data_IF_142166728983
#
_entry.id   IF_142166728983
#
_cell.length_a   1.000
_cell.length_b   1.000
_cell.length_c   1.000
_cell.angle_alpha   90.00
_cell.angle_beta   90.00
_cell.angle_gamma   90.00
#
_symmetry.space_group_name_H-M   'P 1'
#
loop_
_entity.id
_entity.type
_entity.pdbx_description
1 polymer ?
#
# COMPACT_ATOMS: atom_id res chain seq x y z
N UNK A 1 -4.31 15.04 54.32
CA UNK A 1 -5.02 13.94 53.36
C UNK A 1 -5.48 14.80 52.44
N UNK A 2 -6.69 15.61 52.70
CA UNK A 2 -7.12 16.20 51.59
C UNK A 2 -6.24 16.79 50.54
N UNK A 3 -5.70 17.45 51.33
CA UNK A 3 -4.57 18.41 50.21
C UNK A 3 -3.75 17.78 49.09
N UNK A 4 -3.18 16.36 49.27
CA UNK A 4 -2.59 14.82 49.04
C UNK A 4 -3.47 14.65 47.36
N UNK A 5 -5.05 14.36 48.24
CA UNK A 5 -6.07 14.03 47.45
C UNK A 5 -6.16 15.04 46.07
N UNK A 6 -5.98 16.21 46.81
CA UNK A 6 -6.50 17.17 45.09
C UNK A 6 -5.34 17.57 44.39
N UNK A 7 -4.11 17.16 44.96
CA UNK A 7 -2.86 17.77 44.25
C UNK A 7 -2.30 16.48 43.48
N UNK A 8 -3.09 15.07 43.88
CA UNK A 8 -3.05 13.62 42.63
C UNK A 8 -4.18 13.64 41.64
N UNK A 9 -5.49 14.14 41.91
CA UNK A 9 -6.53 14.32 40.95
C UNK A 9 -5.87 15.28 40.04
N UNK A 10 -5.10 16.63 40.64
CA UNK A 10 -4.65 17.49 39.10
C UNK A 10 -3.71 17.12 38.51
N UNK A 11 -2.81 15.90 38.71
CA UNK A 11 -1.97 15.62 38.09
C UNK A 11 -2.62 14.37 37.20
N UNK A 12 -3.39 13.51 37.76
CA UNK A 12 -4.42 12.68 36.70
C UNK A 12 -4.88 13.24 35.63
N UNK A 13 -5.67 14.66 35.97
CA UNK A 13 -6.11 15.58 34.70
C UNK A 13 -5.03 16.06 33.78
N UNK A 14 -3.74 16.20 34.34
CA UNK A 14 -2.66 16.76 33.42
C UNK A 14 -2.37 15.19 32.19
N UNK A 15 -2.62 14.19 32.90
CA UNK A 15 -1.84 12.77 32.56
C UNK A 15 -3.04 12.66 31.36
N UNK A 16 -4.21 12.81 31.37
CA UNK A 16 -5.65 12.60 30.22
C UNK A 16 -5.69 13.48 29.23
N UNK A 17 -4.58 14.67 28.70
CA UNK A 17 -4.72 15.04 27.43
C UNK A 17 -3.35 14.25 27.13
N UNK A 18 -3.81 13.20 26.41
CA UNK A 18 -2.76 12.52 25.05
C UNK A 18 -3.81 13.04 24.14
N UNK A 19 -3.30 14.04 23.14
CA UNK A 19 -3.25 14.17 21.95
C UNK A 19 -3.15 13.14 21.09
N UNK A 20 -3.75 12.85 20.18
CA UNK A 20 -3.86 11.77 19.00
C UNK A 20 -2.77 13.03 17.91
N UNK A 21 -1.50 12.64 17.94
CA UNK A 21 -0.56 13.22 17.31
C UNK A 21 -1.10 13.26 15.72
N UNK A 22 -1.59 14.45 14.73
CA UNK A 22 -1.73 14.52 13.75
C UNK A 22 -0.90 13.33 12.87
N UNK A 23 -1.32 12.79 11.87
CA UNK A 23 -0.74 11.92 11.12
C UNK A 23 0.36 12.58 9.93
N UNK A 24 1.86 12.36 10.04
CA UNK A 24 2.77 13.16 9.26
C UNK A 24 3.39 12.32 8.42
N UNK A 25 3.48 12.23 7.50
CA UNK A 25 3.31 13.89 6.40
C UNK A 25 1.98 13.98 6.12
N UNK A 26 1.30 14.98 6.13
CA UNK A 26 -0.32 15.68 6.01
C UNK A 26 -0.24 15.01 4.80
N UNK A 27 -1.85 14.26 4.91
CA UNK A 27 -2.27 13.55 3.83
C UNK A 27 -2.60 14.69 2.36
N UNK A 28 -2.19 14.37 1.16
CA UNK A 28 -2.65 15.00 -0.18
C UNK A 28 -4.04 14.79 -0.41
N UNK A 29 -4.93 15.41 -0.64
CA UNK A 29 -6.35 14.87 -0.98
C UNK A 29 -6.89 15.75 -2.46
N UNK A 30 -6.97 14.70 -2.97
CA UNK A 30 -7.84 15.55 -4.55
C UNK A 30 -9.10 15.27 -4.48
N UNK A 31 -9.83 16.62 -5.01
CA UNK A 31 -11.35 15.99 -5.31
C UNK A 31 -12.15 16.70 -6.42
N UNK A 32 -12.64 16.05 -7.07
CA UNK A 32 -13.14 16.70 -8.48
C UNK A 32 -14.46 16.07 -8.50
N UNK A 33 -15.59 16.69 -9.34
CA UNK A 33 -16.79 16.04 -9.65
C UNK A 33 -17.26 14.35 -10.31
N UNK A 34 -17.91 13.82 -9.40
CA UNK A 34 -17.91 12.33 -9.96
C UNK A 34 -18.36 12.48 -11.16
N UNK A 35 -19.28 13.26 -12.13
CA UNK A 35 -19.47 13.28 -13.27
C UNK A 35 -19.19 14.33 -14.41
N UNK A 36 -18.98 14.52 -15.04
CA UNK A 36 -18.52 15.80 -15.73
C UNK A 36 -18.66 16.11 -17.64
N UNK A 37 -19.56 17.01 -18.33
CA UNK A 37 -20.62 16.72 -19.72
C UNK A 37 -19.52 17.05 -20.52
N UNK A 38 -19.43 16.56 -21.23
CA UNK A 38 -18.69 17.29 -22.38
C UNK A 38 -19.13 17.12 -23.75
N UNK A 39 -18.87 17.65 -24.34
CA UNK A 39 -19.96 18.08 -25.55
C UNK A 39 -19.21 17.42 -26.70
N UNK A 40 -18.13 17.07 -27.06
CA UNK A 40 -17.09 16.20 -27.78
C UNK A 40 -17.18 17.36 -29.31
N UNK A 41 -17.14 18.60 -28.96
CA UNK A 41 -16.86 19.74 -30.17
C UNK A 41 -15.60 19.96 -30.47
N UNK A 42 -14.72 19.37 -30.03
CA UNK A 42 -12.91 19.95 -30.04
C UNK A 42 -12.64 21.26 -29.15
N UNK A 43 -13.92 21.70 -27.84
CA UNK A 43 -13.58 22.76 -27.08
C UNK A 43 -12.58 22.06 -26.19
N UNK A 44 -11.89 22.44 -25.04
CA UNK A 44 -10.91 22.07 -23.96
C UNK A 44 -12.11 21.60 -23.32
N UNK A 45 -12.58 20.63 -22.28
CA UNK A 45 -12.85 20.38 -21.24
C UNK A 45 -12.18 21.26 -19.70
N UNK A 46 -13.15 21.43 -19.32
CA UNK A 46 -12.34 22.15 -17.83
C UNK A 46 -12.86 21.20 -16.85
N UNK A 47 -11.98 20.76 -16.00
CA UNK A 47 -11.93 19.62 -14.70
C UNK A 47 -11.65 20.53 -13.70
N UNK A 48 -12.50 20.91 -12.98
CA UNK A 48 -12.57 21.60 -11.68
C UNK A 48 -11.83 20.76 -10.36
N UNK A 49 -10.91 20.79 -9.76
CA UNK A 49 -10.19 20.15 -8.92
C UNK A 49 -10.04 21.00 -7.38
N UNK A 50 -9.95 20.22 -6.36
CA UNK A 50 -9.60 21.09 -5.76
C UNK A 50 -9.08 19.96 -4.38
N UNK A 51 -7.46 20.53 -3.71
CA UNK A 51 -6.09 20.06 -3.82
C UNK A 51 -6.57 20.78 -2.02
N UNK A 52 -5.78 19.80 -1.19
CA UNK A 52 -5.83 19.77 0.44
C UNK A 52 -4.80 19.14 1.08
N UNK A 53 -4.05 19.48 2.01
CA UNK A 53 -3.17 18.55 2.66
C UNK A 53 -1.93 19.05 1.79
N UNK A 54 -1.55 18.66 1.16
CA UNK A 54 0.17 19.49 0.21
C UNK A 54 -0.13 19.72 -1.30
N UNK A 55 0.68 20.65 -2.30
CA UNK A 55 0.87 20.46 -3.38
C UNK A 55 1.07 19.09 -4.20
N UNK A 56 0.34 19.18 -5.32
CA UNK A 56 0.57 17.92 -5.98
C UNK A 56 1.20 17.92 -7.06
N UNK A 57 1.62 17.26 -8.19
CA UNK A 57 1.74 16.90 -9.51
C UNK A 57 1.08 15.50 -9.46
N UNK A 58 -0.20 16.41 -10.74
CA UNK A 58 -1.21 15.71 -10.79
C UNK A 58 -1.21 14.87 -12.67
N UNK A 59 -1.82 13.98 -12.49
CA UNK A 59 -2.26 13.67 -14.42
C UNK A 59 -3.50 13.44 -14.54
N UNK A 60 -4.15 13.54 -15.25
CA UNK A 60 -5.59 13.66 -15.66
C UNK A 60 -5.24 11.92 -16.73
N UNK A 61 -6.07 10.76 -16.60
CA UNK A 61 -6.36 10.26 -17.56
C UNK A 61 -7.57 9.00 -17.38
N UNK A 62 -7.81 9.34 -19.24
CA UNK A 62 -9.04 8.91 -18.94
C UNK A 62 -9.52 7.04 -19.94
N UNK A 63 -10.38 6.86 -19.37
CA UNK A 63 -10.32 5.39 -20.03
C UNK A 63 -11.76 5.21 -20.82
N UNK A 64 -11.82 4.60 -21.48
CA UNK A 64 -13.48 3.92 -22.12
C UNK A 64 -14.14 3.54 -20.92
N UNK A 65 -15.40 3.23 -20.68
CA UNK A 65 -16.27 3.05 -20.08
C UNK A 65 -16.83 1.78 -20.16
N UNK A 66 -17.02 0.66 -19.60
CA UNK A 66 -17.89 -0.41 -19.74
C UNK A 66 -17.20 -1.08 -21.13
N UNK A 67 -16.39 -0.93 -21.67
CA UNK A 67 -15.91 -1.27 -23.05
C UNK A 67 -14.73 -2.38 -23.12
N UNK A 68 -14.80 -3.01 -21.63
CA UNK A 68 -13.80 -4.50 -21.53
C UNK A 68 -14.58 -5.62 -22.40
N UNK A 69 -16.06 -6.28 -22.31
CA UNK A 69 -16.44 -6.56 -22.81
C UNK A 69 -15.95 -6.85 -24.36
N UNK A 70 -16.03 -5.53 -24.81
CA UNK A 70 -15.84 -5.43 -26.18
C UNK A 70 -14.16 -5.44 -26.75
N UNK A 71 -13.29 -5.66 -25.44
CA UNK A 71 -11.98 -5.20 -26.14
C UNK A 71 -11.36 -7.50 -26.34
N UNK A 72 -10.92 -7.36 -27.58
CA UNK A 72 -10.59 -8.46 -27.82
C UNK A 72 -9.27 -8.72 -26.81
N UNK A 73 -8.84 -10.07 -27.00
CA UNK A 73 -7.24 -10.42 -26.06
C UNK A 73 -6.70 -9.96 -26.84
N UNK A 74 -5.55 -8.45 -26.20
CA UNK A 74 -4.72 -8.41 -26.79
C UNK A 74 -3.66 -8.49 -26.43
N UNK A 75 -2.47 -9.03 -26.63
CA UNK A 75 -1.28 -9.08 -26.56
C UNK A 75 -0.02 -8.51 -26.79
N UNK A 76 0.86 -7.34 -26.24
CA UNK A 76 1.57 -6.39 -26.25
C UNK A 76 2.56 -6.43 -25.86
N UNK A 77 4.22 -6.09 -26.55
CA UNK A 77 5.43 -6.13 -26.06
C UNK A 77 6.27 -6.66 -26.96
N UNK A 78 7.62 -7.10 -27.04
CA UNK A 78 8.72 -7.48 -27.56
C UNK A 78 8.57 -8.90 -26.89
N UNK A 79 8.09 -8.83 -25.49
CA UNK A 79 7.86 -10.09 -25.15
C UNK A 79 6.69 -11.06 -24.74
N UNK A 80 5.51 -10.28 -25.17
CA UNK A 80 4.16 -10.63 -25.18
C UNK A 80 3.96 -10.57 -23.58
N UNK A 81 4.25 -9.58 -22.71
CA UNK A 81 4.50 -9.84 -20.65
C UNK A 81 3.39 -8.85 -20.64
N UNK A 82 2.68 -7.83 -21.88
CA UNK A 82 1.49 -7.08 -21.56
C UNK A 82 0.48 -7.85 -22.07
N UNK A 83 -0.86 -8.87 -21.03
CA UNK A 83 -1.99 -9.47 -20.92
C UNK A 83 -3.00 -8.43 -20.82
N UNK A 84 -3.40 -7.75 -22.04
CA UNK A 84 -4.76 -7.28 -21.57
C UNK A 84 -6.26 -7.33 -22.10
N UNK A 85 -6.41 -8.06 -20.91
CA UNK A 85 -8.42 -8.84 -21.39
C UNK A 85 -9.44 -7.88 -20.45
N UNK A 86 -10.08 -7.58 -21.40
CA UNK A 86 -11.59 -7.64 -20.90
C UNK A 86 -11.60 -6.35 -19.96
N UNK A 87 -10.61 -5.00 -20.57
CA UNK A 87 -10.44 -4.14 -19.37
C UNK A 87 -10.76 -2.56 -19.98
N UNK A 88 -11.21 -1.90 -19.38
CA UNK A 88 -11.42 -0.63 -19.72
C UNK A 88 -9.77 0.13 -20.66
N UNK A 89 -9.76 0.58 -21.54
CA UNK A 89 -8.76 1.14 -22.27
C UNK A 89 -8.61 2.96 -21.82
N UNK A 90 -6.88 2.76 -20.75
CA UNK A 90 -6.73 4.39 -21.39
C UNK A 90 -6.61 4.77 -22.49
N UNK A 91 -7.46 5.39 -23.11
CA UNK A 91 -7.37 6.48 -24.27
C UNK A 91 -6.27 7.51 -23.84
N UNK A 92 -6.59 8.51 -22.83
CA UNK A 92 -5.88 9.38 -22.85
C UNK A 92 -4.94 9.54 -21.50
N UNK A 93 -3.49 9.71 -21.35
CA UNK A 93 -2.62 10.17 -20.04
C UNK A 93 -2.18 11.09 -20.68
N UNK A 94 -2.16 12.55 -19.59
CA UNK A 94 -1.91 13.66 -19.90
C UNK A 94 -0.30 13.38 -18.84
N UNK A 95 0.12 14.53 -19.52
CA UNK A 95 1.54 15.13 -18.50
C UNK A 95 1.37 15.67 -17.19
N UNK A 96 2.33 15.29 -16.31
CA UNK A 96 1.97 15.39 -15.03
C UNK A 96 2.23 17.09 -15.12
N UNK A 97 1.34 17.42 -13.97
CA UNK A 97 1.18 19.48 -14.15
C UNK A 97 1.37 19.60 -12.26
N UNK A 98 2.35 20.56 -12.25
CA UNK A 98 2.22 20.95 -10.95
C UNK A 98 1.03 21.75 -10.64
N UNK A 99 0.10 21.73 -9.21
CA UNK A 99 -1.01 22.30 -9.17
C UNK A 99 -0.43 22.92 -7.63
N UNK A 100 -0.83 23.79 -6.91
CA UNK A 100 -1.16 24.49 -5.32
C UNK A 100 -2.21 24.16 -4.94
N UNK A 101 -1.90 23.61 -3.48
CA UNK A 101 -3.52 23.99 -2.64
C UNK A 101 -4.14 24.66 -2.59
N UNK A 102 -5.55 24.52 -3.04
CA UNK A 102 -6.55 25.36 -3.57
C UNK A 102 -7.59 24.91 -4.39
N UNK A 103 -8.49 25.64 -4.83
CA UNK A 103 -9.08 25.40 -6.59
C UNK A 103 -8.39 25.95 -7.60
N UNK A 104 -8.00 24.40 -8.57
CA UNK A 104 -7.32 24.14 -9.09
C UNK A 104 -8.30 24.18 -10.86
N UNK A 105 -7.61 24.28 -11.93
CA UNK A 105 -8.41 23.66 -13.06
C UNK A 105 -7.48 22.53 -13.75
N UNK A 106 -8.19 21.45 -14.44
CA UNK A 106 -7.08 20.15 -15.40
C UNK A 106 -7.99 20.08 -16.29
N UNK A 107 -7.20 20.46 -17.49
CA UNK A 107 -7.64 20.45 -18.95
C UNK A 107 -7.31 19.41 -19.68
N UNK A 108 -8.59 19.27 -20.20
CA UNK A 108 -8.47 17.97 -21.81
C UNK A 108 -9.05 18.47 -22.99
N UNK A 109 -8.29 18.58 -24.23
CA UNK A 109 -8.89 19.12 -25.11
C UNK A 109 -9.68 17.52 -25.99
N UNK A 110 -9.95 16.84 -25.40
CA UNK A 110 -11.00 15.74 -26.52
C UNK A 110 -9.88 14.49 -27.20
N UNK A 111 -8.64 14.96 -27.07
CA UNK A 111 -7.67 13.97 -28.29
C UNK A 111 -7.47 12.92 -27.14
N UNK A 112 -7.40 11.70 -27.83
CA UNK A 112 -6.30 10.46 -27.30
C UNK A 112 -5.08 10.73 -27.13
N UNK A 113 -4.01 9.89 -26.61
CA UNK A 113 -2.50 9.81 -26.93
C UNK A 113 -1.89 10.10 -28.31
N UNK A 114 -2.46 9.46 -28.90
CA UNK A 114 -2.02 9.39 -30.47
C UNK A 114 -2.12 11.31 -31.29
N UNK A 115 -3.15 12.07 -30.28
CA UNK A 115 -3.48 13.16 -31.25
C UNK A 115 -4.91 13.39 -31.43
N UNK A 116 -5.46 12.24 -32.01
CA UNK A 116 -6.71 11.77 -32.64
C UNK A 116 -7.82 12.63 -31.86
N UNK A 117 -9.44 12.69 -32.42
CA UNK A 117 -10.27 13.46 -31.41
C UNK A 117 -11.09 12.30 -31.10
N UNK A 118 -11.31 11.70 -29.87
CA UNK A 118 -12.37 10.63 -29.50
C UNK A 118 -13.35 11.11 -29.52
N UNK A 119 -14.39 9.57 -29.80
CA UNK A 119 -15.28 9.31 -30.17
C UNK A 119 -16.64 9.91 -29.29
N UNK A 120 -17.54 10.77 -29.20
CA UNK A 120 -18.99 11.45 -28.32
C UNK A 120 -19.18 9.65 -27.79
N UNK A 121 -19.06 9.85 -26.50
CA UNK A 121 -19.89 9.09 -25.16
C UNK A 121 -19.43 8.99 -23.78
N UNK A 122 -19.78 7.73 -23.44
CA UNK A 122 -19.24 7.82 -21.55
C UNK A 122 -17.71 7.74 -21.89
N UNK A 123 -17.06 7.78 -20.75
CA UNK A 123 -15.49 7.99 -20.11
C UNK A 123 -15.77 7.62 -18.76
N UNK A 124 -14.94 7.59 -18.58
CA UNK A 124 -14.60 7.24 -16.70
C UNK A 124 -13.18 7.98 -16.90
N UNK A 125 -12.89 8.98 -15.80
CA UNK A 125 -11.70 9.77 -15.45
C UNK A 125 -11.13 9.30 -14.39
N UNK A 126 -9.57 9.28 -14.18
CA UNK A 126 -9.09 9.40 -12.80
C UNK A 126 -8.30 10.28 -13.24
N UNK A 127 -8.19 11.07 -11.44
CA UNK A 127 -7.16 12.11 -11.48
C UNK A 127 -6.06 11.42 -11.08
N UNK A 128 -4.77 11.09 -10.87
CA UNK A 128 -3.41 11.00 -10.33
C UNK A 128 -3.07 11.61 -9.54
N UNK A 129 -1.94 11.51 -8.51
CA UNK A 129 -1.19 12.47 -8.23
C UNK A 129 -0.26 12.27 -7.08
N UNK A 130 0.88 13.40 -6.72
CA UNK A 130 1.52 12.88 -5.94
C UNK A 130 2.63 14.49 -5.27
N UNK A 131 2.49 14.43 -4.31
CA UNK A 131 3.62 15.63 -4.09
C UNK A 131 5.03 15.21 -4.26
N UNK A 132 5.52 16.35 -5.18
CA UNK A 132 6.70 16.10 -5.50
C UNK A 132 7.84 17.42 -5.64
N UNK A 133 6.37 18.22 -4.54
CA UNK A 133 6.98 19.54 -4.31
C UNK A 133 7.70 20.04 -3.43
N UNK A 134 7.18 19.17 -2.11
CA UNK A 134 7.34 19.16 -0.55
C UNK A 134 8.91 18.87 -0.67
N UNK A 135 9.68 18.77 0.40
CA UNK A 135 10.57 18.87 0.65
C UNK A 135 10.46 17.11 1.22
N UNK A 136 11.21 16.17 0.98
CA UNK A 136 10.35 14.77 1.58
C UNK A 136 11.25 15.13 2.98
N UNK A 137 10.03 14.41 3.87
CA UNK A 137 10.00 13.65 5.36
C UNK A 137 10.54 12.58 5.74
N UNK A 138 11.46 12.32 6.63
CA UNK A 138 11.57 11.03 6.90
C UNK A 138 9.84 10.25 7.66
N UNK A 139 10.00 9.19 7.42
CA UNK A 139 8.72 8.44 7.85
C UNK A 139 8.84 8.20 9.41
N UNK A 140 10.18 7.42 9.40
CA UNK A 140 10.65 6.58 10.21
C UNK A 140 12.22 7.10 10.21
N UNK A 141 13.13 6.49 11.34
CA UNK A 141 14.49 6.09 11.50
C UNK A 141 14.56 4.65 12.41
N UNK A 142 13.75 4.24 12.79
CA UNK A 142 13.82 2.63 13.38
C UNK A 142 13.41 1.92 12.39
N UNK A 143 13.42 1.78 11.39
CA UNK A 143 13.74 0.92 10.31
C UNK A 143 14.70 0.42 9.45
N UNK A 144 15.53 -0.57 9.39
CA UNK A 144 16.71 -0.84 8.87
C UNK A 144 16.26 -1.84 7.42
N UNK A 145 15.92 -2.10 6.76
CA UNK A 145 15.89 -2.43 5.41
C UNK A 145 16.88 -3.90 5.71
N UNK A 146 16.66 -5.11 5.37
CA UNK A 146 17.48 -5.91 5.07
C UNK A 146 17.48 -6.76 3.74
N UNK A 147 18.77 -7.19 3.21
CA UNK A 147 18.27 -7.79 1.77
C UNK A 147 17.45 -9.14 1.22
N UNK A 148 16.99 -9.28 2.66
CA UNK A 148 16.15 -10.36 2.45
C UNK A 148 14.95 -10.17 2.90
N UNK A 149 15.09 -8.91 4.29
CA UNK A 149 13.76 -8.65 4.54
C UNK A 149 13.22 -8.05 3.88
N UNK A 150 11.83 -8.18 3.16
CA UNK A 150 11.53 -7.82 2.11
C UNK A 150 10.41 -6.36 3.13
N UNK A 151 9.77 -5.06 2.74
CA UNK A 151 8.93 -4.57 2.94
C UNK A 151 7.52 -4.43 2.30
N UNK A 152 6.54 -4.84 2.84
CA UNK A 152 4.95 -4.99 2.37
C UNK A 152 4.87 -3.50 2.89
N UNK A 153 3.82 -2.51 2.61
CA UNK A 153 3.29 -1.59 2.60
C UNK A 153 1.47 -2.20 2.85
N UNK A 154 0.85 -1.92 3.88
CA UNK A 154 -0.49 -2.11 3.76
C UNK A 154 -1.38 -1.01 4.02
N UNK A 155 -1.60 -0.71 3.21
CA UNK A 155 -2.50 0.79 2.58
C UNK A 155 -3.66 0.49 2.71
N UNK A 156 -4.89 -0.19 2.66
CA UNK A 156 -6.14 0.00 2.45
C UNK A 156 -6.29 -1.07 3.80
N UNK A 157 -7.68 -1.36 4.12
CA UNK A 157 -8.33 -1.74 5.13
C UNK A 157 -9.15 -3.23 4.25
N UNK A 158 -9.79 -3.73 4.92
CA UNK A 158 -9.86 -5.36 4.97
C UNK A 158 -11.32 -5.12 3.87
N UNK A 159 -11.91 -4.19 3.90
CA UNK A 159 -12.99 -4.00 2.43
C UNK A 159 -12.46 -3.16 1.64
N UNK A 160 -10.62 -2.78 1.39
CA UNK A 160 -10.45 -2.11 0.31
C UNK A 160 -10.54 -0.66 0.34
N UNK A 161 -11.07 -0.33 1.28
CA UNK A 161 -10.83 1.07 1.52
C UNK A 161 -9.75 1.77 2.11
N UNK A 162 -9.19 2.61 1.72
CA UNK A 162 -7.53 3.44 2.20
C UNK A 162 -7.76 3.51 3.39
N UNK A 163 -6.88 2.94 3.71
CA UNK A 163 -6.24 3.51 5.75
C UNK A 163 -6.16 5.20 6.13
N UNK A 164 -6.49 5.34 7.12
CA UNK A 164 -6.05 6.57 7.47
C UNK A 164 -4.59 6.43 8.28
N UNK A 165 -4.23 5.30 7.97
CA UNK A 165 -3.36 5.38 8.93
C UNK A 165 -2.24 4.01 8.14
N UNK A 166 -1.57 3.73 7.60
CA UNK A 166 -1.23 2.75 6.73
C UNK A 166 -0.06 2.57 7.44
N UNK A 167 0.57 1.12 7.33
CA UNK A 167 1.89 0.73 8.22
C UNK A 167 2.64 -0.21 6.93
N UNK A 168 3.53 -0.82 7.37
CA UNK A 168 5.12 -1.48 6.68
C UNK A 168 4.98 -2.70 7.78
N UNK A 169 5.27 -3.86 7.00
CA UNK A 169 5.65 -4.61 7.50
C UNK A 169 7.12 -5.34 7.26
N UNK A 170 7.72 -5.10 7.52
CA UNK A 170 9.30 -5.78 7.56
C UNK A 170 9.50 -7.29 7.88
N UNK A 171 9.36 -7.95 7.34
CA UNK A 171 10.46 -9.58 7.42
C UNK A 171 11.56 -9.61 8.39
N UNK A 172 11.36 -10.44 9.41
CA UNK A 172 13.35 -10.53 10.08
C UNK A 172 14.46 -10.78 9.06
N UNK A 173 14.33 -11.34 7.65
CA UNK A 173 15.42 -11.28 7.00
C UNK A 173 16.12 -12.74 7.16
N UNK A 174 15.65 -13.07 8.26
CA UNK A 174 16.76 -14.67 8.69
C UNK A 174 17.11 -15.37 7.70
N UNK A 175 17.92 -15.59 7.19
CA UNK A 175 19.00 -16.82 6.82
C UNK A 175 19.23 -18.06 7.91
N UNK A 176 18.88 -18.04 8.19
CA UNK A 176 19.60 -19.24 9.43
C UNK A 176 20.02 -20.47 8.58
N UNK A 177 21.44 -20.55 8.72
CA UNK A 177 21.90 -21.68 7.82
C UNK A 177 20.99 -22.35 7.59
N UNK A 178 21.31 -22.74 6.14
CA UNK A 178 20.45 -24.27 5.71
C UNK A 178 20.16 -25.68 6.89
N UNK A 179 20.91 -25.19 7.81
CA UNK A 179 20.59 -26.42 9.00
C UNK A 179 18.70 -26.22 9.27
N UNK A 180 18.33 -27.23 8.85
CA UNK A 180 16.77 -27.51 9.21
C UNK A 180 16.17 -27.25 10.03
N UNK A 181 16.44 -26.38 10.88
CA UNK A 181 15.93 -26.20 12.29
C UNK A 181 15.20 -25.21 12.14
N UNK A 182 13.88 -24.75 12.52
CA UNK A 182 12.97 -23.31 12.56
C UNK A 182 13.69 -22.80 13.75
N UNK A 183 13.75 -21.80 13.52
CA UNK A 183 13.94 -20.89 14.63
C UNK A 183 13.15 -19.54 14.95
N UNK A 184 13.26 -18.48 15.68
CA UNK A 184 12.50 -17.32 16.26
C UNK A 184 13.22 -16.53 15.11
N UNK A 185 11.63 -15.75 14.42
CA UNK A 185 12.20 -14.54 13.85
C UNK A 185 11.57 -13.07 14.07
N UNK A 186 12.22 -12.09 13.91
CA UNK A 186 11.53 -10.65 14.44
C UNK A 186 10.85 -10.54 13.24
N UNK A 187 9.34 -9.99 13.47
CA UNK A 187 8.92 -9.40 12.44
C UNK A 187 8.48 -7.56 13.07
N UNK A 188 8.80 -6.81 11.54
CA UNK A 188 7.88 -5.50 12.31
C UNK A 188 7.38 -4.63 11.90
N UNK A 189 5.85 -4.63 12.56
CA UNK A 189 4.92 -3.57 12.15
C UNK A 189 5.12 -2.02 12.31
N UNK A 190 5.24 -1.42 11.72
CA UNK A 190 5.27 0.66 12.00
C UNK A 190 4.26 1.12 11.01
N UNK A 191 3.32 2.36 12.19
CA UNK A 191 2.00 2.43 11.19
C UNK A 191 3.02 3.83 11.15
N UNK A 192 2.33 4.37 9.31
CA UNK A 192 3.27 5.61 8.82
C UNK A 192 2.26 6.58 9.59
N UNK A 193 2.79 7.37 9.63
CA UNK A 193 1.97 8.90 10.53
C UNK A 193 2.66 9.12 11.76
N UNK A 194 3.58 8.90 12.56
CA UNK A 194 3.96 9.26 13.42
C UNK A 194 5.10 9.75 13.30
N UNK A 195 5.34 10.25 15.24
CA UNK A 195 7.45 11.19 15.09
C UNK A 195 8.11 9.74 14.34
N UNK A 196 9.15 10.72 13.53
CA UNK A 196 10.00 9.40 12.56
C UNK A 196 11.55 9.14 14.36
N UNK A 197 10.89 9.80 14.93
CA UNK A 197 12.13 9.37 15.90
C UNK A 197 11.43 8.30 17.05
N UNK A 198 10.00 8.58 17.04
CA UNK A 198 9.09 7.53 18.16
C UNK A 198 9.08 6.00 18.06
N UNK A 199 10.34 5.16 18.83
CA UNK A 199 10.40 3.45 18.53
C UNK A 199 8.69 3.26 18.91
N UNK A 200 8.02 3.84 19.77
CA UNK A 200 7.08 3.23 20.77
C UNK A 200 6.15 2.76 19.49
N UNK A 201 5.67 3.41 18.25
CA UNK A 201 5.25 3.37 17.52
C UNK A 201 5.44 1.87 16.09
N UNK A 202 6.74 1.18 17.60
CA UNK A 202 6.95 0.13 16.66
C UNK A 202 6.40 -1.02 16.98
N UNK A 203 5.71 -1.83 16.78
CA UNK A 203 4.72 -3.16 17.18
C UNK A 203 5.80 -4.40 16.26
N UNK A 204 6.43 -5.38 17.33
CA UNK A 204 6.95 -6.66 17.19
C UNK A 204 6.22 -7.80 17.11
N UNK A 205 6.57 -8.96 16.24
CA UNK A 205 5.98 -10.25 16.14
C UNK A 205 6.70 -11.42 16.10
N UNK A 206 7.04 -12.22 16.92
CA UNK A 206 8.13 -13.22 16.78
C UNK A 206 7.46 -14.78 16.33
N UNK A 207 8.11 -14.84 14.77
CA UNK A 207 7.51 -16.10 14.20
C UNK A 207 8.46 -17.14 14.41
N UNK A 208 8.10 -18.76 14.08
CA UNK A 208 9.07 -19.99 14.09
C UNK A 208 9.13 -20.76 12.91
N UNK A 209 10.35 -20.20 12.03
CA UNK A 209 10.49 -21.30 10.83
C UNK A 209 11.61 -21.51 10.24
N UNK A 210 11.88 -21.84 9.01
CA UNK A 210 13.35 -22.63 8.64
C UNK A 210 13.92 -21.57 7.88
N UNK A 211 13.09 -20.72 7.39
CA UNK A 211 13.89 -19.35 6.52
C UNK A 211 12.82 -18.28 6.38
N UNK A 212 13.44 -16.81 6.44
CA UNK A 212 12.68 -15.77 6.05
C UNK A 212 13.08 -15.18 4.99
N UNK A 213 13.17 -16.11 4.06
CA UNK A 213 13.67 -15.38 2.91
C UNK A 213 12.35 -15.14 1.60
N UNK A 214 11.71 -14.00 2.06
CA UNK A 214 10.53 -13.66 1.24
C UNK A 214 10.24 -12.38 1.95
N UNK A 215 8.80 -12.02 1.35
CA UNK A 215 8.01 -11.23 1.25
C UNK A 215 6.71 -11.77 2.39
N UNK A 216 6.47 -11.00 3.27
CA UNK A 216 5.20 -11.27 4.27
C UNK A 216 3.71 -10.73 3.31
N UNK A 217 3.40 -11.74 3.04
CA UNK A 217 2.11 -11.92 2.76
C UNK A 217 1.01 -11.78 3.61
N UNK A 218 0.16 -10.54 3.47
CA UNK A 218 -1.08 -10.03 4.10
C UNK A 218 -2.22 -11.09 3.36
N UNK A 219 -2.91 -11.60 4.62
CA UNK A 219 -4.49 -11.95 4.09
C UNK A 219 -5.73 -10.77 3.99
N UNK A 220 -6.35 -10.48 2.64
CA UNK A 220 -6.70 -9.29 2.26
C UNK A 220 -7.81 -9.18 3.39
N UNK A 221 -8.55 -10.18 3.84
CA UNK A 221 -9.61 -10.46 4.94
C UNK A 221 -9.71 -10.12 5.80
N UNK A 222 -8.39 -10.68 6.56
CA UNK A 222 -8.19 -9.86 8.26
C UNK A 222 -6.72 -9.99 7.98
N UNK A 223 -6.37 -8.84 8.25
CA UNK A 223 -5.09 -8.14 8.32
C UNK A 223 -4.13 -8.72 9.55
N UNK A 224 -4.78 -8.93 10.61
CA UNK A 224 -3.86 -10.15 11.54
C UNK A 224 -3.42 -11.91 11.13
N UNK A 225 -4.20 -11.80 9.92
CA UNK A 225 -3.56 -13.22 9.47
C UNK A 225 -2.50 -12.58 8.49
N UNK A 226 -1.46 -13.60 8.11
CA UNK A 226 -0.06 -13.60 7.11
C UNK A 226 0.45 -14.33 6.94
N UNK A 227 1.71 -14.89 5.96
CA UNK A 227 1.95 -16.26 5.28
C UNK A 227 3.40 -15.81 5.42
N UNK A 228 4.25 -16.69 5.44
CA UNK A 228 5.67 -16.22 5.66
C UNK A 228 6.45 -17.77 4.87
N UNK A 229 7.18 -17.71 3.80
CA UNK A 229 8.03 -18.29 3.35
C UNK A 229 9.32 -18.56 3.23
N UNK A 230 9.67 -19.66 3.04
CA UNK A 230 11.16 -20.18 3.67
C UNK A 230 11.84 -21.46 2.88
N UNK A 231 13.08 -21.42 2.27
CA UNK A 231 14.01 -22.74 2.03
C UNK A 231 13.79 -23.67 3.54
N UNK A 232 13.92 -24.59 3.61
CA UNK A 232 13.76 -25.61 4.57
C UNK A 232 15.54 -26.04 4.89
N UNK A 233 15.99 -25.44 4.02
CA UNK A 233 17.52 -26.22 3.35
C UNK A 233 17.48 -27.86 2.94
N UNK A 234 16.53 -28.45 2.70
CA UNK A 234 16.42 -29.79 2.05
C UNK A 234 15.79 -29.64 0.78
N UNK A 235 15.95 -28.47 -0.39
CA UNK A 235 15.38 -28.34 -1.21
C UNK A 235 13.97 -28.11 -1.34
N UNK A 236 12.87 -28.05 -0.45
CA UNK A 236 11.93 -27.24 -0.18
C UNK A 236 11.90 -26.05 -0.14
N UNK A 237 10.29 -25.62 -0.66
CA UNK A 237 9.91 -24.24 -0.26
C UNK A 237 8.93 -24.47 0.76
N UNK A 238 8.87 -23.89 2.14
CA UNK A 238 7.61 -23.95 3.31
C UNK A 238 6.85 -22.61 3.19
N UNK A 239 5.93 -22.25 3.27
CA UNK A 239 5.26 -21.53 3.52
C UNK A 239 3.89 -21.63 4.92
N UNK A 240 4.43 -21.03 5.89
CA UNK A 240 3.65 -21.01 7.01
C UNK A 240 2.43 -19.78 6.98
N UNK A 241 1.35 -20.33 8.09
CA UNK A 241 0.31 -19.34 8.32
C UNK A 241 0.01 -18.87 9.76
N UNK A 242 -0.12 -17.84 9.68
CA UNK A 242 0.25 -16.95 11.41
C UNK A 242 -1.18 -15.93 11.51
N UNK A 243 -1.25 -16.21 12.80
CA UNK A 243 -1.92 -14.72 13.17
C UNK A 243 -0.78 -14.00 13.87
N UNK A 244 -0.85 -12.63 14.08
CA UNK A 244 0.03 -12.01 14.09
C UNK A 244 -0.46 -11.26 16.15
N UNK A 245 0.51 -11.38 16.96
CA UNK A 245 0.44 -10.92 18.14
C UNK A 245 1.00 -9.70 18.61
N UNK A 246 0.62 -8.59 18.86
CA UNK A 246 1.63 -7.39 18.83
C UNK A 246 2.45 -7.96 20.21
N UNK A 247 3.60 -7.36 20.02
CA UNK A 247 5.07 -7.90 21.21
C UNK A 247 4.63 -8.60 21.72
N UNK A 248 4.40 -9.78 20.53
CA UNK A 248 4.53 -11.08 21.20
C UNK A 248 4.70 -12.06 20.02
N UNK A 249 4.72 -13.73 20.52
CA UNK A 249 4.78 -14.74 19.89
C UNK A 249 3.45 -14.78 19.06
N UNK A 250 3.52 -14.93 17.57
CA UNK A 250 2.73 -15.24 16.40
C UNK A 250 2.16 -16.49 16.99
N UNK A 251 0.37 -16.65 16.44
CA UNK A 251 -0.06 -17.78 16.85
C UNK A 251 -0.57 -18.57 15.84
N UNK A 252 0.19 -19.95 15.49
CA UNK A 252 0.08 -20.60 14.44
C UNK A 252 -1.26 -21.05 13.93
N UNK A 253 -1.04 -21.09 12.45
CA UNK A 253 -2.97 -21.11 12.15
C UNK A 253 -2.59 -22.85 11.58
N UNK A 254 -3.28 -23.69 12.30
CA UNK A 254 -3.49 -25.14 12.04
C UNK A 254 -4.64 -25.25 11.22
N UNK A 255 -5.62 -24.75 10.98
CA UNK A 255 -6.63 -24.38 10.04
C UNK A 255 -6.13 -24.42 8.71
N UNK A 256 -5.37 -24.07 8.14
CA UNK A 256 -4.63 -23.29 6.81
C UNK A 256 -3.69 -25.10 5.92
N UNK A 257 -3.46 -25.04 4.83
CA UNK A 257 -2.72 -26.33 4.99
C UNK A 257 -2.78 -27.79 5.68
N UNK A 258 -1.72 -27.77 5.76
CA UNK A 258 -1.17 -29.52 6.91
C UNK A 258 -0.52 -28.72 8.06
N UNK A 259 -1.25 -28.23 9.22
CA UNK A 259 -1.13 -28.02 10.32
C UNK A 259 -0.53 -27.06 10.30
N UNK A 260 -1.33 -25.73 9.54
CA UNK A 260 -0.88 -24.55 9.32
C UNK A 260 0.48 -24.30 8.36
N UNK A 261 1.45 -25.57 7.30
CA UNK A 261 1.87 -25.73 6.50
C UNK A 261 1.76 -25.56 5.31
N UNK A 262 2.21 -25.19 4.29
CA UNK A 262 2.33 -25.79 2.96
C UNK A 262 3.49 -25.81 2.50
N UNK A 263 4.01 -27.13 1.82
CA UNK A 263 5.07 -27.06 1.51
C UNK A 263 5.35 -28.08 0.25
N UNK A 264 6.70 -27.47 -0.75
CA UNK A 264 7.05 -27.75 -1.98
C UNK A 264 8.04 -27.79 -2.53
N UNK A 265 8.53 -28.91 -3.21
CA UNK A 265 9.95 -29.18 -3.59
C UNK A 265 11.00 -27.83 -5.02
N UNK A 266 11.27 -27.69 -4.47
CA UNK A 266 12.11 -26.99 -5.70
C UNK A 266 12.78 -27.43 -6.60
N UNK A 267 12.39 -27.58 -8.00
CA UNK A 267 13.31 -28.41 -9.01
C UNK A 267 14.47 -27.77 -9.14
N UNK A 268 15.52 -27.98 -8.64
CA UNK A 268 16.73 -27.39 -9.26
C UNK A 268 16.87 -27.72 -10.69
N UNK A 269 16.44 -26.90 -11.92
CA UNK A 269 17.00 -27.00 -13.05
C UNK A 269 18.54 -27.77 -12.81
N UNK A 270 18.55 -29.44 -13.19
CA UNK A 270 20.32 -29.42 -13.86
C UNK A 270 20.11 -28.52 -15.15
N UNK A 271 21.32 -27.49 -14.80
CA UNK A 271 21.94 -27.38 -16.24
C UNK A 271 23.24 -28.21 -16.82
#
# INVERSE_FOLDING_TARGET
MKKFVVLTLVLMLFAASSYAIDFAPTPMVISAPGAIQYNFDGSELEIPVQLTGTPASAMLLVYTKDMGPSISHVLNGYLGWHYVNKIDTCIYAGEPSNYDIGNNTIKWNGMDNDGNKVDAGEYTYYIWGYDNITFKIPMTRSIHPKPWGKLAVVSHDEDGSPKNNPYIIQSSGARHKLDAIPGAQENKKWIIGGDPEDSSLLETCMTYGATDAGETGIYPKNHSYFFKGGNDGNNNFRCYAWTWVPNGDAEKRTDWGEDGEFSYSIMTGEG
#
